data_IF_366620938316
#
_entry.id   IF_366620938316
#
_cell.length_a   1.000
_cell.length_b   1.000
_cell.length_c   1.000
_cell.angle_alpha   90.00
_cell.angle_beta   90.00
_cell.angle_gamma   90.00
#
_symmetry.space_group_name_H-M   'P 1'
#
loop_
_entity.id
_entity.type
_entity.pdbx_description
1 polymer ?
#
# COMPACT_ATOMS: atom_id res chain seq x y z
N UNK A 1 5.25 26.07 -30.92
CA UNK A 1 4.71 24.77 -30.41
C UNK A 1 5.05 24.36 -29.17
N UNK A 2 4.35 24.50 -27.83
CA UNK A 2 4.76 24.12 -26.76
C UNK A 2 4.83 22.90 -26.56
N UNK A 3 5.99 22.46 -26.12
CA UNK A 3 6.59 21.10 -25.60
C UNK A 3 6.32 20.44 -24.35
N UNK A 4 4.68 20.18 -24.72
CA UNK A 4 4.09 19.37 -24.01
C UNK A 4 5.00 17.90 -23.63
N UNK A 5 5.71 17.39 -22.46
CA UNK A 5 6.55 16.59 -22.70
C UNK A 5 5.88 15.08 -22.87
N UNK A 6 6.83 13.92 -22.68
CA UNK A 6 6.23 12.94 -22.06
C UNK A 6 5.32 12.52 -21.69
N UNK A 7 3.95 11.19 -22.57
CA UNK A 7 3.14 10.95 -21.19
C UNK A 7 3.47 10.06 -20.40
N UNK A 8 3.38 10.43 -19.00
CA UNK A 8 3.86 9.70 -17.82
C UNK A 8 2.61 9.35 -17.18
N UNK A 9 2.89 8.01 -15.98
CA UNK A 9 1.80 8.02 -14.99
C UNK A 9 1.43 8.57 -14.15
N UNK A 10 0.06 9.13 -13.72
CA UNK A 10 0.04 9.55 -12.92
C UNK A 10 0.42 8.92 -11.43
N UNK A 11 0.82 7.20 -11.15
CA UNK A 11 1.09 6.97 -9.95
C UNK A 11 2.46 7.56 -9.93
N UNK A 12 3.41 7.16 -11.00
CA UNK A 12 4.73 7.79 -10.77
C UNK A 12 5.24 9.23 -10.55
N UNK A 13 4.44 10.26 -11.35
CA UNK A 13 4.11 11.55 -10.66
C UNK A 13 4.15 11.71 -9.38
N UNK A 14 2.78 11.15 -8.56
CA UNK A 14 2.57 11.46 -7.21
C UNK A 14 3.82 10.91 -6.33
N UNK A 15 4.25 9.70 -6.84
CA UNK A 15 5.25 9.16 -6.29
C UNK A 15 6.85 10.13 -5.79
N UNK A 16 6.33 10.77 -7.38
CA UNK A 16 7.90 11.77 -6.77
C UNK A 16 7.65 12.98 -6.64
N UNK A 17 5.97 13.35 -6.91
CA UNK A 17 5.89 14.64 -6.09
C UNK A 17 6.30 14.76 -4.33
N UNK A 18 5.43 13.67 -3.80
CA UNK A 18 5.21 13.48 -2.45
C UNK A 18 6.58 13.52 -2.35
N UNK A 19 7.89 12.66 -2.98
CA UNK A 19 9.44 13.00 -2.25
C UNK A 19 9.67 13.82 -2.40
N UNK A 20 9.54 15.25 -3.52
CA UNK A 20 9.86 16.29 -3.20
C UNK A 20 9.37 17.22 -2.94
N UNK A 21 8.31 17.08 -2.34
CA UNK A 21 7.73 17.93 -1.02
C UNK A 21 8.35 17.53 0.06
N UNK A 22 8.20 16.56 0.39
CA UNK A 22 8.82 15.65 0.92
C UNK A 22 10.59 16.48 1.46
N UNK A 23 11.48 16.12 0.50
CA UNK A 23 12.79 16.70 0.51
C UNK A 23 12.86 18.38 1.17
N UNK A 24 11.53 19.10 0.01
CA UNK A 24 11.99 20.56 0.19
C UNK A 24 11.19 20.73 1.42
N UNK A 25 10.27 20.37 2.17
CA UNK A 25 9.51 20.46 3.73
C UNK A 25 10.57 20.11 4.73
N UNK A 26 11.42 19.12 4.59
CA UNK A 26 12.78 19.00 5.67
C UNK A 26 13.91 19.56 5.57
N UNK A 27 13.67 20.89 4.32
CA UNK A 27 14.74 21.87 4.43
C UNK A 27 14.98 21.98 5.51
N UNK A 28 16.15 23.00 6.28
CA UNK A 28 16.21 23.81 7.98
C UNK A 28 15.68 24.99 7.11
N UNK A 29 15.24 25.48 7.79
CA UNK A 29 14.37 27.03 7.69
C UNK A 29 15.44 28.03 8.19
N UNK A 30 16.37 28.48 6.67
CA UNK A 30 17.08 29.69 7.50
C UNK A 30 16.19 30.78 8.01
N UNK A 31 17.41 31.02 9.19
CA UNK A 31 16.45 32.12 9.89
C UNK A 31 16.28 33.38 8.96
N UNK A 32 15.35 34.20 9.81
CA UNK A 32 15.35 35.74 8.67
C UNK A 32 16.55 36.62 8.66
N UNK A 33 17.58 36.79 8.02
CA UNK A 33 18.40 37.66 7.95
C UNK A 33 18.05 38.81 9.07
N UNK A 34 18.31 39.07 10.40
CA UNK A 34 17.96 40.11 10.80
C UNK A 34 17.47 40.11 12.64
N UNK A 35 17.11 38.32 12.66
CA UNK A 35 16.48 38.17 13.53
C UNK A 35 17.95 38.31 15.32
N UNK A 36 17.78 39.04 16.28
CA UNK A 36 18.74 39.40 17.52
C UNK A 36 18.83 37.38 18.03
N UNK A 37 19.61 37.45 18.57
CA UNK A 37 20.43 36.40 18.77
C UNK A 37 19.05 35.55 19.94
N UNK A 38 18.64 34.75 19.45
CA UNK A 38 17.85 34.05 20.24
C UNK A 38 18.53 32.62 20.48
N UNK A 39 18.79 32.42 21.75
CA UNK A 39 19.53 31.28 22.44
C UNK A 39 19.85 30.18 22.10
N UNK A 40 21.32 29.41 21.77
CA UNK A 40 21.37 28.16 21.01
C UNK A 40 20.75 27.20 21.36
N UNK A 41 19.64 26.84 20.09
CA UNK A 41 18.97 25.75 19.96
C UNK A 41 19.92 24.15 20.68
N UNK A 42 19.23 23.98 21.54
CA UNK A 42 19.76 22.75 22.18
C UNK A 42 19.93 22.00 20.97
N UNK A 43 21.54 20.96 21.16
CA UNK A 43 22.03 20.33 20.56
C UNK A 43 20.81 19.04 20.36
N UNK A 44 20.24 19.01 18.98
CA UNK A 44 19.05 17.80 18.81
C UNK A 44 20.81 16.88 19.21
N UNK A 45 20.03 16.08 20.55
CA UNK A 45 20.17 14.71 20.16
C UNK A 45 20.56 13.51 18.70
N UNK A 46 21.88 13.46 18.78
CA UNK A 46 22.09 12.70 17.46
C UNK A 46 21.41 11.39 17.25
N UNK A 47 20.64 10.53 18.52
CA UNK A 47 19.95 9.55 18.25
C UNK A 47 18.32 9.95 18.50
N UNK A 48 17.98 10.91 18.15
CA UNK A 48 16.63 11.75 18.19
C UNK A 48 15.86 11.29 16.66
N UNK A 49 15.42 9.83 16.55
CA UNK A 49 14.94 9.71 15.16
C UNK A 49 14.23 10.96 15.01
N UNK A 50 13.97 11.05 13.23
CA UNK A 50 13.56 12.47 13.35
C UNK A 50 12.43 12.24 13.63
N UNK A 51 11.23 13.87 13.86
CA UNK A 51 9.99 13.53 13.37
C UNK A 51 9.75 12.96 12.49
N UNK A 52 8.35 12.14 12.23
CA UNK A 52 7.69 11.72 11.23
C UNK A 52 7.43 13.04 10.28
N UNK A 53 8.13 12.80 9.32
CA UNK A 53 7.40 14.35 8.30
C UNK A 53 5.97 14.51 7.96
N UNK A 54 5.71 15.68 7.31
CA UNK A 54 4.13 15.50 7.01
C UNK A 54 3.70 15.20 6.15
N UNK A 55 4.40 14.45 5.24
CA UNK A 55 4.40 14.04 4.25
C UNK A 55 4.11 12.61 4.55
N UNK A 56 4.91 11.96 5.40
CA UNK A 56 4.98 11.01 6.06
C UNK A 56 3.04 10.57 6.78
N UNK A 57 3.02 11.42 7.44
CA UNK A 57 2.35 11.45 8.59
C UNK A 57 0.85 11.55 7.50
N UNK A 58 0.65 12.06 6.33
CA UNK A 58 -0.61 12.32 6.24
C UNK A 58 -0.83 10.85 4.91
N UNK A 59 0.10 11.14 3.91
CA UNK A 59 -0.06 10.07 3.08
C UNK A 59 0.66 8.49 2.81
N UNK A 60 1.62 8.56 3.80
CA UNK A 60 1.91 7.01 4.28
C UNK A 60 0.87 6.46 5.14
N UNK A 61 0.83 4.76 4.77
CA UNK A 61 0.35 3.97 5.81
C UNK A 61 1.12 2.67 5.78
N UNK A 62 0.99 1.84 6.52
CA UNK A 62 1.69 0.35 6.78
C UNK A 62 0.39 -0.94 6.89
N UNK A 63 1.24 -1.77 5.91
CA UNK A 63 0.46 -3.21 5.26
C UNK A 63 1.87 -4.28 5.86
N UNK A 64 0.98 -5.21 6.91
CA UNK A 64 1.56 -6.23 7.30
C UNK A 64 1.27 -7.48 6.38
N UNK A 65 2.38 -7.94 5.84
CA UNK A 65 2.65 -9.46 4.65
C UNK A 65 2.72 -10.74 5.79
N UNK A 66 2.14 -11.14 6.00
CA UNK A 66 2.49 -12.42 6.39
C UNK A 66 2.55 -13.70 5.46
N UNK A 67 3.45 -14.55 5.91
CA UNK A 67 3.62 -15.79 5.09
C UNK A 67 3.33 -17.23 6.14
N UNK A 68 2.59 -18.00 5.45
CA UNK A 68 2.15 -19.31 6.51
C UNK A 68 2.38 -20.41 5.31
N UNK A 69 3.30 -21.26 5.82
CA UNK A 69 3.05 -22.56 5.12
C UNK A 69 1.43 -22.81 4.57
N UNK A 70 1.29 -23.51 3.17
CA UNK A 70 0.20 -23.71 2.67
C UNK A 70 -0.27 -25.38 3.46
N UNK A 71 0.60 -26.06 3.94
CA UNK A 71 0.36 -27.28 3.96
C UNK A 71 0.25 -27.52 5.72
N UNK A 72 1.18 -26.70 6.44
CA UNK A 72 1.44 -25.92 7.98
C UNK A 72 0.52 -24.61 8.20
N UNK A 73 -0.85 -24.47 8.08
CA UNK A 73 -1.23 -23.05 8.72
C UNK A 73 -0.86 -22.20 9.37
N UNK A 74 -0.60 -23.46 10.68
CA UNK A 74 -0.19 -22.67 11.98
C UNK A 74 1.48 -22.28 12.40
N UNK A 75 1.94 -22.19 11.19
CA UNK A 75 3.18 -22.29 11.45
C UNK A 75 3.81 -20.86 10.86
N UNK A 76 3.71 -19.58 11.25
CA UNK A 76 4.34 -18.54 10.28
C UNK A 76 5.76 -18.60 10.45
N UNK A 77 6.06 -18.39 8.89
CA UNK A 77 7.27 -18.55 8.59
C UNK A 77 7.99 -17.23 8.53
N UNK A 78 7.25 -16.18 8.25
CA UNK A 78 8.03 -14.59 7.76
C UNK A 78 6.55 -13.63 8.01
N UNK A 79 6.91 -12.60 8.69
CA UNK A 79 6.07 -11.06 8.58
C UNK A 79 7.09 -10.26 8.31
N UNK A 80 6.74 -9.53 7.34
CA UNK A 80 7.31 -8.09 6.96
C UNK A 80 6.24 -7.36 6.58
N UNK A 81 6.46 -5.95 7.22
CA UNK A 81 5.89 -4.81 7.16
C UNK A 81 6.24 -3.52 6.30
N UNK A 82 5.28 -3.08 5.41
CA UNK A 82 5.60 -2.83 4.20
C UNK A 82 4.92 -1.06 3.90
N UNK A 83 5.95 -0.35 3.34
CA UNK A 83 4.88 1.30 3.74
C UNK A 83 4.51 1.59 2.17
N UNK A 84 2.96 1.96 2.37
CA UNK A 84 2.45 2.08 1.25
C UNK A 84 1.82 4.08 1.24
N UNK A 85 1.81 4.64 0.41
CA UNK A 85 1.30 6.02 -0.32
C UNK A 85 0.01 6.00 -0.97
N UNK A 86 -0.34 4.71 -1.86
CA UNK A 86 -1.54 4.74 -2.83
C UNK A 86 -1.80 2.85 -2.23
N UNK A 87 -2.81 2.32 -3.03
CA UNK A 87 -3.40 1.30 -3.14
C UNK A 87 -3.88 1.00 -4.71
N UNK A 88 -3.02 0.21 -5.82
CA UNK A 88 -3.10 -0.04 -6.60
C UNK A 88 -4.08 -1.23 -6.65
N UNK A 89 -5.32 -1.28 -7.23
CA UNK A 89 -6.34 -1.96 -7.09
C UNK A 89 -7.10 -2.65 -8.68
N UNK A 90 -6.94 -4.15 -8.35
CA UNK A 90 -6.65 -4.75 -9.84
C UNK A 90 -8.28 -4.44 -10.40
N UNK A 91 -8.68 -4.38 -11.71
CA UNK A 91 -10.01 -4.27 -12.14
C UNK A 91 -10.13 -5.29 -12.66
N UNK A 92 -11.48 -6.20 -12.63
CA UNK A 92 -11.60 -7.45 -13.73
C UNK A 92 -13.79 -6.97 -13.86
N UNK A 93 -13.68 -8.21 -14.43
CA UNK A 93 -15.08 -8.69 -14.78
C UNK A 93 -15.83 -8.65 -13.55
N UNK A 94 -15.35 -9.59 -12.67
CA UNK A 94 -15.48 -10.00 -11.12
C UNK A 94 -14.66 -8.62 -9.99
N UNK A 95 -14.05 -8.14 -10.26
CA UNK A 95 -14.08 -6.96 -9.59
C UNK A 95 -14.23 -5.59 -9.78
N UNK A 96 -15.35 -5.87 -9.98
CA UNK A 96 -16.59 -4.19 -10.84
C UNK A 96 -16.81 -3.26 -9.58
N UNK A 97 -16.22 -3.53 -7.94
CA UNK A 97 -17.07 -2.77 -6.92
C UNK A 97 -15.74 -2.73 -6.49
N UNK A 98 -15.23 -1.63 -5.75
CA UNK A 98 -14.25 -0.92 -4.72
C UNK A 98 -13.99 -1.97 -3.61
N UNK A 99 -14.95 -2.64 -2.94
CA UNK A 99 -14.96 -3.59 -1.64
C UNK A 99 -14.60 -5.09 -2.36
N UNK A 100 -14.56 -5.33 -3.27
CA UNK A 100 -14.51 -7.09 -4.22
C UNK A 100 -12.83 -6.31 -4.65
N UNK A 101 -11.99 -5.61 -5.00
CA UNK A 101 -11.26 -5.38 -5.15
C UNK A 101 -10.44 -5.46 -3.97
N UNK A 102 -11.03 -5.09 -2.66
CA UNK A 102 -10.11 -4.54 -1.42
C UNK A 102 -10.18 -6.01 -1.07
N UNK A 103 -11.36 -6.68 -1.42
CA UNK A 103 -11.00 -8.42 -0.95
C UNK A 103 -10.33 -9.11 -1.30
N UNK A 104 -10.23 -8.90 -2.99
CA UNK A 104 -9.53 -9.33 -3.64
C UNK A 104 -7.84 -9.06 -3.19
N UNK A 105 -7.32 -8.09 -2.58
CA UNK A 105 -5.94 -7.43 -2.45
C UNK A 105 -5.44 -7.72 -0.92
N UNK A 106 -7.21 -8.04 -0.04
CA UNK A 106 -6.68 -9.16 1.12
C UNK A 106 -7.20 -10.47 1.31
N UNK A 107 -7.20 -10.87 0.19
CA UNK A 107 -7.64 -12.44 0.22
C UNK A 107 -5.92 -12.85 -0.20
N UNK A 108 -5.80 -13.98 0.76
CA UNK A 108 -4.29 -14.91 0.51
C UNK A 108 -4.03 -14.87 -0.96
N UNK A 109 -2.84 -14.65 -1.07
CA UNK A 109 -2.19 -14.88 -2.32
C UNK A 109 -1.65 -16.34 -2.33
N UNK A 110 -1.59 -17.54 -2.74
CA UNK A 110 -0.68 -18.73 -2.63
C UNK A 110 1.02 -18.15 -3.60
N UNK A 111 1.71 -18.76 -3.10
CA UNK A 111 3.33 -18.37 -3.81
C UNK A 111 3.75 -19.70 -3.49
N UNK A 112 3.97 -20.15 -4.94
CA UNK A 112 4.52 -21.60 -5.61
C UNK A 112 5.99 -20.74 -5.36
N UNK A 113 6.83 -21.90 -4.73
CA UNK A 113 8.11 -21.53 -4.48
C UNK A 113 8.92 -20.21 -3.67
N UNK A 114 8.38 -20.37 -2.57
CA UNK A 114 8.88 -19.81 -1.02
C UNK A 114 9.81 -20.31 -0.71
N UNK A 115 11.43 -19.75 -0.61
CA UNK A 115 12.35 -20.17 -0.09
C UNK A 115 11.98 -20.46 1.14
N UNK A 116 12.16 -21.34 2.27
CA UNK A 116 12.21 -21.71 3.48
C UNK A 116 13.74 -21.01 4.23
N UNK A 117 13.34 -20.75 5.19
CA UNK A 117 15.38 -20.44 6.03
C UNK A 117 15.83 -21.54 5.92
N UNK A 118 15.35 -22.79 5.91
CA UNK A 118 15.76 -23.88 5.83
C UNK A 118 16.37 -24.51 4.58
N UNK A 119 16.20 -23.47 3.62
CA UNK A 119 16.63 -23.62 1.96
C UNK A 119 15.61 -24.68 1.16
N UNK A 120 14.47 -25.04 1.66
CA UNK A 120 13.47 -25.87 1.41
C UNK A 120 12.48 -24.82 0.20
N UNK A 121 11.83 -25.34 -0.83
CA UNK A 121 10.90 -24.69 -1.44
C UNK A 121 9.99 -25.21 -1.43
N UNK A 122 9.13 -24.65 -0.62
CA UNK A 122 7.24 -24.98 -0.42
C UNK A 122 6.44 -24.00 -0.53
N UNK A 123 5.13 -23.88 -0.81
CA UNK A 123 4.05 -23.37 -1.28
C UNK A 123 3.23 -22.53 0.06
N UNK A 124 4.15 -21.61 0.14
CA UNK A 124 3.66 -20.31 0.81
C UNK A 124 1.94 -19.85 0.71
N UNK A 125 1.37 -19.36 1.60
CA UNK A 125 0.12 -18.22 1.82
C UNK A 125 0.68 -16.58 2.11
N UNK A 126 0.23 -15.94 1.51
CA UNK A 126 0.95 -14.87 1.58
C UNK A 126 -0.51 -13.66 1.93
N UNK A 127 -0.74 -13.13 3.00
CA UNK A 127 -1.73 -12.84 4.10
C UNK A 127 -1.39 -10.98 4.11
N UNK A 128 -2.04 -10.00 3.45
CA UNK A 128 -1.60 -9.03 3.60
C UNK A 128 -2.77 -8.12 3.96
N UNK A 129 -2.39 -7.59 5.41
CA UNK A 129 -3.59 -6.81 5.84
C UNK A 129 -3.16 -5.16 6.15
N UNK A 130 -4.19 -4.48 6.20
CA UNK A 130 -3.67 -2.51 6.44
C UNK A 130 -3.11 -3.61 7.87
N UNK A 131 -1.96 -2.61 8.42
CA UNK A 131 -1.61 -2.21 10.15
C UNK A 131 -2.04 -0.63 10.45
N UNK A 132 -1.87 0.20 9.36
CA UNK A 132 -1.95 1.51 9.92
C UNK A 132 -2.31 2.08 8.41
N UNK A 133 -3.36 3.22 8.79
CA UNK A 133 -4.13 4.20 7.35
C UNK A 133 -3.93 5.20 7.18
N UNK A 134 -3.41 5.79 6.26
CA UNK A 134 -3.17 7.43 6.09
C UNK A 134 -4.30 7.92 5.95
N UNK A 135 -4.22 9.15 6.73
CA UNK A 135 -5.26 9.99 6.81
C UNK A 135 -5.28 10.01 5.69
N UNK A 136 -4.92 10.35 4.23
CA UNK A 136 -5.10 10.72 3.05
C UNK A 136 -4.92 9.40 2.26
N UNK A 137 -6.45 8.34 2.05
CA UNK A 137 -6.17 7.55 1.35
C UNK A 137 -6.18 7.29 -0.15
N UNK A 138 -5.42 6.61 -1.23
CA UNK A 138 -5.42 7.14 -2.49
C UNK A 138 -5.41 6.01 -2.58
N UNK A 139 -6.97 5.24 -3.79
CA UNK A 139 -6.81 4.15 -4.61
C UNK A 139 -6.51 4.79 -6.22
N UNK A 140 -5.51 3.68 -6.51
CA UNK A 140 -5.16 3.77 -8.09
C UNK A 140 -5.95 2.67 -9.00
N UNK A 141 -7.05 2.78 -9.69
CA UNK A 141 -7.54 1.16 -10.27
C UNK A 141 -6.21 1.19 -11.85
N UNK A 142 -5.84 0.00 -11.59
CA UNK A 142 -5.17 -0.31 -12.76
C UNK A 142 -6.10 -1.21 -13.70
N UNK A 143 -6.39 -0.36 -14.75
CA UNK A 143 -6.95 -0.26 -16.06
C UNK A 143 -6.68 -0.66 -16.93
N UNK A 144 -5.62 -0.60 -17.17
CA UNK A 144 -4.71 -1.50 -18.10
C UNK A 144 -3.74 -2.30 -17.59
N UNK A 145 -4.15 -3.29 -18.59
CA UNK A 145 -3.61 -4.93 -19.16
C UNK A 145 -2.73 -5.33 -19.77
N UNK A 146 -2.14 -6.13 -19.74
CA UNK A 146 -1.06 -6.82 -20.62
C UNK A 146 -1.48 -7.98 -21.32
N UNK A 147 -2.28 -7.74 -22.67
CA UNK A 147 -2.76 -9.00 -23.49
C UNK A 147 -1.57 -9.77 -23.79
N UNK A 148 -0.93 -11.40 -23.42
CA UNK A 148 0.10 -12.18 -23.95
C UNK A 148 -0.32 -12.73 -25.27
N UNK A 149 -1.33 -12.34 -25.83
CA UNK A 149 -1.51 -12.89 -26.63
C UNK A 149 -1.93 -12.18 -27.89
N UNK A 150 -2.18 -10.95 -27.66
CA UNK A 150 -1.61 -9.53 -28.78
C UNK A 150 -0.65 -8.92 -28.46
N UNK A 151 0.31 -9.19 -27.20
CA UNK A 151 1.82 -8.38 -26.82
C UNK A 151 0.85 -6.92 -26.80
N UNK A 152 0.46 -6.73 -26.51
CA UNK A 152 -0.52 -5.10 -26.55
C UNK A 152 -0.81 -5.03 -24.85
N UNK A 153 -0.67 -3.54 -24.57
CA UNK A 153 -1.22 -3.42 -23.38
C UNK A 153 -3.10 -2.75 -24.11
N UNK A 154 -3.70 -3.26 -23.57
CA UNK A 154 -5.31 -3.14 -23.77
C UNK A 154 -5.81 -2.24 -22.47
N UNK A 155 -6.49 -1.00 -22.87
CA UNK A 155 -7.73 -0.25 -21.58
C UNK A 155 -8.74 -1.20 -20.95
N UNK A 156 -9.06 -1.13 -20.08
CA UNK A 156 -9.88 -1.43 -19.72
C UNK A 156 -10.99 -0.70 -19.19
N UNK A 157 -11.94 -1.10 -19.99
CA UNK A 157 -13.39 0.31 -19.73
C UNK A 157 -14.61 -0.48 -19.43
N UNK A 158 -14.58 -1.14 -18.18
CA UNK A 158 -15.38 -1.96 -17.24
C UNK A 158 -15.96 -0.83 -16.22
N UNK A 159 -17.34 -0.89 -16.37
CA UNK A 159 -17.94 0.10 -14.61
C UNK A 159 -17.19 -0.10 -13.79
N UNK A 160 -16.80 0.49 -12.94
CA UNK A 160 -16.28 0.69 -11.31
C UNK A 160 -16.96 1.25 -10.61
N UNK A 161 -17.77 0.55 -9.52
CA UNK A 161 -18.44 0.98 -8.34
C UNK A 161 -17.80 1.60 -7.25
N UNK A 162 -18.04 2.61 -6.72
CA UNK A 162 -17.45 2.99 -5.70
C UNK A 162 -18.22 3.65 -4.58
N UNK A 163 -18.57 2.93 -3.29
CA UNK A 163 -19.48 3.85 -2.39
C UNK A 163 -18.65 4.61 -2.03
N UNK A 164 -20.31 5.73 -1.31
CA UNK A 164 -19.81 7.32 -0.74
C UNK A 164 -19.30 7.01 0.51
N UNK A 165 -18.89 6.23 1.14
CA UNK A 165 -18.48 6.13 2.61
C UNK A 165 -17.75 4.50 2.61
N UNK A 166 -16.88 4.34 2.83
CA UNK A 166 -16.12 3.06 2.93
C UNK A 166 -15.71 3.09 4.31
N UNK A 167 -16.23 1.63 4.54
CA UNK A 167 -15.37 1.18 6.26
C UNK A 167 -14.16 0.11 6.05
N UNK A 168 -13.05 1.26 6.15
CA UNK A 168 -11.61 0.25 6.32
C UNK A 168 -11.43 -1.20 7.44
N UNK A 169 -12.72 -1.17 7.96
CA UNK A 169 -12.05 -1.99 9.68
C UNK A 169 -11.72 -3.26 9.51
N UNK A 170 -12.73 -3.52 8.08
CA UNK A 170 -12.12 -5.01 7.83
C UNK A 170 -11.12 -5.24 7.25
N UNK A 171 -10.77 -5.20 6.15
CA UNK A 171 -9.67 -4.81 5.73
C UNK A 171 -8.19 -4.53 6.89
N UNK A 172 -8.43 -4.33 7.79
CA UNK A 172 -7.22 -3.93 8.94
C UNK A 172 -7.07 -5.13 9.52
N UNK A 173 -5.59 -5.19 10.03
CA UNK A 173 -4.90 -6.21 10.75
C UNK A 173 -5.47 -6.79 12.22
N UNK A 174 -5.79 -5.58 12.67
CA UNK A 174 -6.91 -5.66 13.96
C UNK A 174 -8.00 -6.23 13.45
N UNK A 175 -8.74 -6.62 12.80
CA UNK A 175 -9.84 -7.53 12.92
C UNK A 175 -9.33 -8.81 11.41
N UNK A 176 -8.68 -8.96 11.37
CA UNK A 176 -8.02 -10.00 10.40
C UNK A 176 -8.71 -11.32 10.58
N UNK A 177 -8.53 -11.79 11.99
CA UNK A 177 -8.94 -13.13 12.25
C UNK A 177 -10.49 -12.94 12.66
N UNK A 178 -11.04 -11.87 12.72
CA UNK A 178 -12.81 -11.99 13.00
C UNK A 178 -13.18 -11.95 11.25
N UNK A 179 -12.49 -11.02 10.11
CA UNK A 179 -12.85 -11.15 9.18
C UNK A 179 -12.34 -12.98 8.49
N UNK A 180 -11.64 -13.29 8.58
CA UNK A 180 -11.02 -14.42 8.35
C UNK A 180 -12.28 -15.75 8.64
N UNK A 181 -12.87 -15.44 9.71
CA UNK A 181 -13.69 -16.01 10.43
C UNK A 181 -15.18 -16.14 9.72
N UNK A 182 -15.53 -15.12 9.68
CA UNK A 182 -16.51 -14.53 8.95
C UNK A 182 -16.68 -15.10 7.35
N UNK A 183 -15.72 -14.81 6.72
CA UNK A 183 -15.23 -15.34 5.12
C UNK A 183 -15.44 -17.09 5.38
N UNK A 184 -15.10 -17.37 6.06
CA UNK A 184 -15.17 -19.20 6.41
C UNK A 184 -16.51 -19.53 6.39
N UNK A 185 -17.56 -19.14 7.67
CA UNK A 185 -18.41 -18.81 7.01
C UNK A 185 -20.00 -18.66 6.07
N UNK A 186 -19.45 -17.61 5.57
CA UNK A 186 -19.59 -16.54 4.50
C UNK A 186 -19.80 -17.83 3.17
N UNK A 187 -18.51 -18.56 2.48
CA UNK A 187 -18.73 -19.41 1.84
C UNK A 187 -19.13 -20.95 2.30
N UNK A 188 -19.61 -21.17 3.31
CA UNK A 188 -20.12 -22.64 3.69
C UNK A 188 -21.49 -22.41 3.36
N UNK A 189 -22.08 -21.29 3.11
CA UNK A 189 -23.34 -21.04 2.90
C UNK A 189 -23.71 -20.65 1.38
N UNK A 190 -22.93 -20.74 0.32
CA UNK A 190 -22.88 -20.22 -1.00
C UNK A 190 -22.80 -21.41 -2.03
#
# INVERSE_FOLDING_TARGET
>A
AVKIGDPEDVMQFNDIFLQYTDSGLCLPREPPAGAPDMVPALPASPDAKPAPSLVERLFYGTKEDTYRDAEREDQLQHAATDQFSQVVLQVSQELCTLNDALEYDTTPNEVDDYTTKDGQKIKARKYTWFKELPPLLIFQLRRVDFDRSTQQLRKIMLSFEFPETLYMDRYCARNAQTTVQRRGIVSQHR
#
